data_IF_322984099330
#
_entry.id   IF_322984099330
#
_cell.length_a   1.000
_cell.length_b   1.000
_cell.length_c   1.000
_cell.angle_alpha   90.00
_cell.angle_beta   90.00
_cell.angle_gamma   90.00
#
_symmetry.space_group_name_H-M   'P 1'
#
loop_
_entity.id
_entity.type
_entity.pdbx_description
1 polymer ?
#
# COMPACT_ATOMS: atom_id res chain seq x y z
N UNK A 1 -31.23 72.59 -18.82
CA UNK A 1 -29.81 72.11 -19.34
C UNK A 1 -29.30 71.92 -18.28
N UNK A 2 -29.03 69.97 -18.62
CA UNK A 2 -28.32 69.10 -17.34
C UNK A 2 -26.95 69.26 -17.43
N UNK A 3 -26.36 69.79 -16.29
CA UNK A 3 -24.81 69.56 -16.02
C UNK A 3 -24.57 68.32 -15.31
N UNK A 4 -23.94 67.77 -16.20
CA UNK A 4 -24.05 65.83 -15.61
C UNK A 4 -22.90 66.06 -14.56
N UNK A 5 -22.82 65.15 -13.58
CA UNK A 5 -22.14 64.93 -12.16
C UNK A 5 -20.98 63.90 -13.15
N UNK A 6 -19.78 64.54 -12.75
CA UNK A 6 -18.49 63.60 -12.60
C UNK A 6 -18.44 62.75 -11.63
N UNK A 7 -19.40 61.72 -11.64
CA UNK A 7 -18.82 61.07 -10.36
C UNK A 7 -17.73 60.39 -10.51
N UNK A 8 -16.59 60.58 -9.56
CA UNK A 8 -15.23 59.99 -9.38
C UNK A 8 -15.66 58.60 -9.69
N UNK A 9 -15.22 58.26 -10.55
CA UNK A 9 -15.37 56.19 -10.63
C UNK A 9 -14.24 55.94 -9.27
N UNK A 10 -14.85 55.68 -8.30
CA UNK A 10 -14.10 54.79 -6.86
C UNK A 10 -13.66 53.90 -7.68
N UNK A 11 -12.45 53.56 -7.90
CA UNK A 11 -11.18 52.48 -8.20
C UNK A 11 -11.68 52.22 -6.93
N UNK A 12 -11.98 50.97 -6.34
CA UNK A 12 -11.99 50.63 -5.33
C UNK A 12 -10.53 49.62 -5.27
N UNK A 13 -9.86 50.26 -4.89
CA UNK A 13 -8.22 49.49 -5.27
C UNK A 13 -8.61 48.66 -3.37
N UNK A 14 -7.94 47.64 -3.51
CA UNK A 14 -8.02 46.84 -2.08
C UNK A 14 -6.34 47.44 -1.36
N UNK A 15 -7.22 47.70 0.18
CA UNK A 15 -6.25 48.39 1.43
C UNK A 15 -5.21 47.06 1.45
N UNK A 16 -4.13 47.50 2.11
CA UNK A 16 -3.15 47.43 2.46
C UNK A 16 -3.70 45.58 3.48
N UNK A 17 -4.26 45.79 4.29
CA UNK A 17 -5.03 44.58 5.40
C UNK A 17 -5.95 43.97 4.27
N UNK A 18 -6.45 43.80 3.43
CA UNK A 18 -7.23 43.23 2.66
C UNK A 18 -6.39 42.09 2.24
N UNK A 19 -5.16 42.84 1.29
CA UNK A 19 -3.65 42.16 0.50
C UNK A 19 -3.17 41.28 1.82
N UNK A 20 -2.74 41.59 2.76
CA UNK A 20 -2.71 40.38 3.87
C UNK A 20 -3.35 39.22 4.22
N UNK A 21 -5.12 40.11 4.28
CA UNK A 21 -5.79 38.69 4.73
C UNK A 21 -5.99 38.04 3.82
N UNK A 22 -6.04 38.16 2.41
CA UNK A 22 -6.65 37.41 1.01
C UNK A 22 -4.92 36.52 1.09
N UNK A 23 -3.70 37.09 1.09
CA UNK A 23 -2.56 36.77 0.99
C UNK A 23 -2.19 35.23 2.42
N UNK A 24 -3.15 35.84 3.55
CA UNK A 24 -2.27 34.97 4.47
C UNK A 24 -3.67 33.24 4.63
N UNK A 25 -4.84 33.81 3.38
CA UNK A 25 -5.72 32.51 3.50
C UNK A 25 -5.23 32.04 2.34
N UNK A 26 -4.87 32.44 1.46
CA UNK A 26 -4.07 31.90 0.14
C UNK A 26 -2.93 31.14 0.81
N UNK A 27 -2.22 31.39 1.41
CA UNK A 27 -0.71 30.93 2.10
C UNK A 27 -1.37 29.90 2.76
N UNK A 28 -2.32 29.90 4.08
CA UNK A 28 -2.69 28.63 4.65
C UNK A 28 -3.43 27.38 3.74
N UNK A 29 -4.25 28.02 2.73
CA UNK A 29 -4.88 26.80 1.70
C UNK A 29 -4.15 26.23 1.23
N UNK A 30 -2.53 26.53 0.81
CA UNK A 30 -1.54 26.25 -0.08
C UNK A 30 -0.81 24.84 1.32
N UNK A 31 -0.68 25.46 1.99
CA UNK A 31 0.08 24.27 3.26
C UNK A 31 -0.58 23.43 2.92
N UNK A 32 -2.45 23.65 3.33
CA UNK A 32 -2.95 22.56 3.77
C UNK A 32 -3.25 21.77 2.40
N UNK A 33 -2.73 21.94 0.90
CA UNK A 33 -3.22 21.26 -0.26
C UNK A 33 -1.78 20.89 -0.33
N UNK A 34 -0.46 20.88 -0.04
CA UNK A 34 0.66 20.33 -0.15
C UNK A 34 0.46 19.01 0.82
N UNK A 35 -0.61 19.51 1.98
CA UNK A 35 -0.17 17.98 3.06
C UNK A 35 -1.16 17.14 2.98
N UNK A 36 -2.26 17.40 2.56
CA UNK A 36 -2.86 16.32 1.44
C UNK A 36 -2.56 16.17 0.43
N UNK A 37 -2.07 16.42 -0.38
CA UNK A 37 -0.77 15.80 -1.41
C UNK A 37 0.20 15.03 -1.16
N UNK A 38 0.54 15.55 -0.15
CA UNK A 38 1.64 14.31 0.87
C UNK A 38 1.54 13.19 1.00
N UNK A 39 0.36 13.42 1.90
CA UNK A 39 -0.15 12.30 2.77
C UNK A 39 -0.98 11.16 1.93
N UNK A 40 -1.42 11.71 0.48
CA UNK A 40 -1.89 10.26 -0.62
C UNK A 40 -0.66 9.96 -1.22
N UNK A 41 0.31 11.14 -1.64
CA UNK A 41 1.56 10.52 -2.32
C UNK A 41 1.97 8.89 -1.66
N UNK A 42 1.95 9.19 -0.27
CA UNK A 42 2.78 8.48 0.80
C UNK A 42 1.64 6.66 0.32
N UNK A 43 0.34 7.46 1.06
CA UNK A 43 -0.61 6.46 0.85
C UNK A 43 -0.63 5.30 -0.42
N UNK A 44 0.07 6.13 -1.55
CA UNK A 44 -0.13 5.04 -3.04
C UNK A 44 1.04 4.95 -3.39
N UNK A 45 2.32 5.08 -2.73
CA UNK A 45 3.05 4.41 -2.87
C UNK A 45 3.82 3.05 -1.61
N UNK A 46 3.03 3.33 -0.84
CA UNK A 46 2.91 2.44 -0.12
C UNK A 46 2.09 1.50 -0.47
N UNK A 47 0.92 1.62 -0.98
CA UNK A 47 0.12 0.38 -1.34
C UNK A 47 0.84 0.03 -2.99
N UNK A 48 1.27 0.75 -3.88
CA UNK A 48 2.55 0.09 -5.13
C UNK A 48 3.41 -0.77 -4.48
N UNK A 49 4.26 -0.23 -3.25
CA UNK A 49 4.81 -1.12 -2.48
C UNK A 49 4.42 -3.04 -1.97
N UNK A 50 3.40 -2.59 -1.68
CA UNK A 50 2.45 -3.86 -0.90
C UNK A 50 2.31 -4.50 -2.27
N UNK A 51 1.89 -4.29 -3.58
CA UNK A 51 1.41 -5.23 -4.65
C UNK A 51 2.84 -5.55 -5.58
N UNK A 52 4.17 -4.90 -5.52
CA UNK A 52 5.06 -5.54 -5.66
C UNK A 52 5.53 -6.65 -5.26
N UNK A 53 5.41 -6.46 -3.51
CA UNK A 53 5.77 -7.52 -2.72
C UNK A 53 4.83 -9.09 -2.62
N UNK A 54 3.72 -8.37 -3.22
CA UNK A 54 3.08 -9.94 -3.13
C UNK A 54 2.90 -10.84 -4.33
N UNK A 55 3.50 -9.72 -5.24
CA UNK A 55 3.38 -10.59 -6.51
C UNK A 55 4.83 -11.12 -6.54
N UNK A 56 6.06 -10.43 -6.28
CA UNK A 56 6.64 -11.76 -5.94
C UNK A 56 7.17 -12.60 -4.99
N UNK A 57 6.24 -12.50 -3.12
CA UNK A 57 5.82 -13.54 -2.73
C UNK A 57 4.86 -14.35 -3.07
N UNK A 58 4.28 -14.20 -4.34
CA UNK A 58 3.43 -15.49 -5.03
C UNK A 58 4.64 -16.31 -6.19
N UNK A 59 5.72 -15.60 -6.49
CA UNK A 59 6.73 -16.47 -7.61
C UNK A 59 7.87 -16.81 -6.75
N UNK A 60 7.79 -16.92 -5.48
CA UNK A 60 8.71 -17.45 -4.40
C UNK A 60 7.59 -19.03 -4.58
N UNK A 61 6.95 -18.42 -4.10
CA UNK A 61 5.61 -19.88 -3.89
C UNK A 61 5.59 -20.45 -5.00
N UNK A 62 5.31 -19.94 -6.26
CA UNK A 62 5.15 -21.19 -7.66
C UNK A 62 6.80 -21.94 -7.54
N UNK A 63 8.38 -20.71 -7.16
CA UNK A 63 9.39 -21.70 -7.32
C UNK A 63 9.58 -22.97 -6.28
N UNK A 64 8.46 -22.71 -5.32
CA UNK A 64 9.16 -23.08 -4.11
C UNK A 64 8.23 -24.90 -4.81
N UNK A 65 6.98 -24.58 -5.40
CA UNK A 65 6.04 -25.60 -5.74
C UNK A 65 6.76 -26.51 -7.27
N UNK A 66 7.29 -25.45 -8.15
CA UNK A 66 8.06 -26.24 -9.05
C UNK A 66 9.58 -26.87 -8.57
N UNK A 67 10.26 -26.47 -7.30
CA UNK A 67 11.57 -27.39 -6.75
C UNK A 67 10.86 -28.73 -6.24
N UNK A 68 9.52 -29.15 -6.54
CA UNK A 68 9.39 -30.56 -6.13
C UNK A 68 8.98 -30.60 -4.99
N UNK A 69 8.22 -32.15 -4.37
CA UNK A 69 7.51 -32.20 -3.11
C UNK A 69 7.72 -31.27 -2.40
N UNK A 70 6.21 -30.82 -1.70
CA UNK A 70 6.15 -29.87 -0.76
C UNK A 70 6.33 -30.87 0.76
N UNK A 71 7.20 -30.05 1.40
CA UNK A 71 7.66 -30.31 3.01
C UNK A 71 7.64 -29.89 4.39
N UNK A 72 7.11 -29.29 5.20
CA UNK A 72 6.76 -28.93 6.48
C UNK A 72 7.92 -28.08 6.47
N UNK A 73 8.22 -26.58 6.64
CA UNK A 73 9.36 -26.09 7.14
C UNK A 73 9.08 -24.43 7.00
N UNK A 74 10.60 -23.66 7.58
CA UNK A 74 10.77 -22.53 7.45
C UNK A 74 11.81 -22.00 6.70
N UNK A 75 12.13 -21.57 5.64
CA UNK A 75 12.85 -20.84 5.00
C UNK A 75 12.90 -19.35 4.92
N UNK A 76 14.33 -18.64 5.31
CA UNK A 76 14.04 -17.10 4.93
C UNK A 76 15.38 -17.05 4.17
N UNK A 77 14.67 -15.86 3.58
CA UNK A 77 15.51 -15.71 2.41
C UNK A 77 15.83 -14.11 1.96
N UNK A 78 15.56 -13.09 1.14
CA UNK A 78 15.81 -11.93 0.63
C UNK A 78 15.03 -11.77 -0.88
N UNK A 79 14.01 -10.50 -0.62
CA UNK A 79 13.05 -10.52 -1.83
C UNK A 79 14.47 -9.67 -3.14
N UNK A 80 13.66 -9.46 -4.16
CA UNK A 80 14.62 -8.73 -4.95
C UNK A 80 15.33 -7.08 -4.63
N UNK A 81 14.36 -6.95 -4.25
CA UNK A 81 14.95 -5.61 -3.58
C UNK A 81 15.91 -5.56 -2.19
N UNK A 82 15.68 -6.80 -1.96
CA UNK A 82 16.93 -6.65 -0.51
C UNK A 82 15.90 -6.92 0.71
N UNK A 83 14.38 -6.90 0.62
CA UNK A 83 14.04 -7.18 1.76
C UNK A 83 13.87 -8.26 2.41
N UNK A 84 14.10 -8.68 3.74
CA UNK A 84 14.12 -10.10 4.15
C UNK A 84 12.18 -10.84 4.40
N UNK A 85 12.45 -11.44 3.97
CA UNK A 85 11.49 -12.89 4.09
C UNK A 85 11.01 -14.47 4.80
N UNK A 86 10.78 -14.68 5.31
CA UNK A 86 10.31 -16.01 5.69
C UNK A 86 9.32 -16.74 4.50
N UNK A 87 9.30 -17.98 4.22
CA UNK A 87 8.33 -18.81 3.67
C UNK A 87 8.40 -20.15 4.19
N UNK A 88 6.87 -19.69 5.37
CA UNK A 88 6.57 -21.22 5.90
C UNK A 88 5.58 -21.76 5.24
N UNK A 89 5.77 -23.22 5.00
CA UNK A 89 5.10 -24.60 4.84
C UNK A 89 4.71 -25.25 5.53
N UNK A 90 3.15 -25.58 5.93
CA UNK A 90 2.64 -26.23 6.99
C UNK A 90 1.49 -27.58 6.79
N UNK A 91 1.92 -28.37 6.97
CA UNK A 91 0.37 -29.51 6.48
C UNK A 91 -0.87 -29.09 8.22
N UNK A 92 -1.65 -28.80 7.30
CA UNK A 92 -2.98 -27.91 8.08
C UNK A 92 -3.45 -29.30 8.16
N UNK A 93 -3.96 -30.71 7.97
CA UNK A 93 -4.40 -31.63 8.33
C UNK A 93 -4.60 -32.12 10.05
N UNK A 94 -3.44 -31.70 10.81
CA UNK A 94 -3.29 -31.90 11.85
C UNK A 94 -4.21 -31.19 12.87
N UNK A 95 -4.07 -29.69 12.46
CA UNK A 95 -4.64 -28.76 13.14
C UNK A 95 -5.71 -28.65 12.59
N UNK A 96 -6.50 -29.27 12.04
CA UNK A 96 -7.86 -29.32 11.33
C UNK A 96 -8.56 -30.55 12.08
N UNK A 97 -8.19 -31.43 12.18
CA UNK A 97 -8.50 -33.39 12.87
C UNK A 97 -8.68 -33.61 11.51
N UNK A 98 -8.35 -33.27 10.38
CA UNK A 98 -8.27 -34.41 9.30
C UNK A 98 -7.23 -35.45 9.09
N UNK A 99 -8.25 -36.43 8.99
CA UNK A 99 -7.76 -38.02 9.05
C UNK A 99 -6.84 -38.10 7.75
N UNK A 100 -7.49 -39.49 7.40
CA UNK A 100 -6.52 -40.17 5.99
C UNK A 100 -7.12 -38.95 4.64
N UNK A 101 -7.26 -37.65 4.71
CA UNK A 101 -6.57 -37.11 3.38
C UNK A 101 -6.00 -37.09 3.09
N UNK A 102 -5.48 -36.91 1.34
CA UNK A 102 -4.26 -36.17 1.14
C UNK A 102 -3.67 -34.89 2.02
N UNK A 103 -2.69 -34.58 2.26
CA UNK A 103 -2.04 -33.47 2.74
C UNK A 103 -3.00 -31.89 2.51
N UNK A 104 -3.21 -30.95 3.22
CA UNK A 104 -3.21 -29.85 2.71
C UNK A 104 -2.65 -28.70 3.57
N UNK A 105 -1.71 -28.04 2.74
CA UNK A 105 -0.69 -27.44 2.89
C UNK A 105 -0.79 -26.39 2.09
N UNK A 106 -0.33 -25.15 3.49
CA UNK A 106 -0.75 -23.99 4.14
C UNK A 106 0.94 -23.69 3.64
N UNK A 107 1.02 -22.66 2.73
CA UNK A 107 1.83 -21.60 2.32
C UNK A 107 1.97 -20.40 2.58
N UNK A 108 2.45 -19.68 2.98
CA UNK A 108 2.49 -18.38 4.09
C UNK A 108 4.24 -17.74 3.84
N UNK A 109 3.98 -16.61 2.87
CA UNK A 109 5.34 -15.76 2.83
C UNK A 109 4.89 -14.69 3.61
N UNK A 110 5.49 -14.58 4.51
CA UNK A 110 6.03 -13.34 5.68
C UNK A 110 7.11 -12.40 5.66
N UNK A 111 6.74 -10.94 5.75
CA UNK A 111 7.57 -10.15 5.92
C UNK A 111 8.33 -9.54 6.72
N UNK A 112 9.17 -8.47 6.66
CA UNK A 112 9.72 -8.35 8.05
C UNK A 112 8.79 -7.77 9.42
N UNK A 113 7.09 -7.79 9.44
CA UNK A 113 6.79 -7.15 10.38
C UNK A 113 6.33 -8.67 11.12
N UNK A 114 6.24 -9.62 10.37
CA UNK A 114 5.57 -11.10 10.77
C UNK A 114 3.98 -11.35 10.24
N UNK A 115 3.91 -10.54 9.69
CA UNK A 115 2.43 -10.26 8.90
C UNK A 115 2.50 -11.10 7.53
N UNK A 116 1.51 -11.82 7.59
CA UNK A 116 1.56 -12.76 5.69
C UNK A 116 1.36 -11.41 4.62
N UNK A 117 2.46 -11.98 3.97
CA UNK A 117 2.08 -10.83 2.55
C UNK A 117 1.63 -11.63 1.83
N UNK A 118 1.61 -12.75 1.84
CA UNK A 118 0.81 -13.84 1.12
C UNK A 118 0.48 -15.21 1.57
N UNK A 119 -0.10 -15.38 1.02
CA UNK A 119 -1.02 -17.21 2.19
C UNK A 119 -1.78 -17.63 0.59
N UNK A 120 -1.97 -19.12 0.65
CA UNK A 120 -2.58 -19.99 -0.12
C UNK A 120 -2.44 -21.32 0.42
N UNK A 121 -3.44 -21.88 0.21
CA UNK A 121 -3.82 -23.30 0.55
C UNK A 121 -3.69 -24.60 -0.91
N UNK A 122 -2.85 -25.48 -0.94
CA UNK A 122 -2.41 -26.48 -1.80
C UNK A 122 -3.26 -27.64 -1.38
N UNK A 123 -3.98 -28.11 -2.22
CA UNK A 123 -4.36 -29.81 -1.62
C UNK A 123 -3.61 -30.66 -2.62
N UNK A 124 -2.94 -31.93 -1.91
CA UNK A 124 -1.84 -32.42 -2.32
C UNK A 124 -2.95 -33.23 -3.31
N UNK A 125 -2.35 -33.69 -4.70
CA UNK A 125 -3.27 -34.15 -5.77
C UNK A 125 -2.66 -35.30 -5.57
N UNK A 126 -3.98 -36.78 -5.51
CA UNK A 126 -3.76 -37.71 -5.51
C UNK A 126 -3.37 -38.47 -6.96
N UNK A 127 -2.32 -38.92 -7.59
CA UNK A 127 -2.17 -39.57 -8.78
C UNK A 127 -2.72 -40.79 -8.70
#
# INVERSE_FOLDING_TARGET
>A
MVGKCCRPREEDGFTTVEVLVAFGIAAAATIMAFQIAGTAAAAVRRIEASRVAADEAEGVVLRRLAAGPLRPGLVRDVFSDGTPYALAVTDLRPALGLGRVPPLWQIRVMGASGAPIYATLIPEKTE
#
